data_IF_094972008974
#
_entry.id   IF_094972008974
#
_cell.length_a   1.000
_cell.length_b   1.000
_cell.length_c   1.000
_cell.angle_alpha   90.00
_cell.angle_beta   90.00
_cell.angle_gamma   90.00
#
_symmetry.space_group_name_H-M   'P 1'
#
loop_
_entity.id
_entity.type
_entity.pdbx_description
1 polymer ?
#
# COMPACT_ATOMS: atom_id res chain seq x y z
N UNK A 1 -8.47 14.11 59.47
CA UNK A 1 -8.82 12.90 58.32
C UNK A 1 -8.31 13.31 56.66
N UNK A 2 -6.97 13.35 56.54
CA UNK A 2 -6.45 13.75 55.27
C UNK A 2 -5.41 12.57 54.74
N UNK A 3 -6.01 11.21 54.61
CA UNK A 3 -4.87 10.32 54.40
C UNK A 3 -6.12 9.37 53.32
N UNK A 4 -6.20 9.52 52.44
CA UNK A 4 -6.68 8.67 51.43
C UNK A 4 -6.51 9.46 49.48
N UNK A 5 -5.91 8.83 49.14
CA UNK A 5 -5.74 9.12 47.53
C UNK A 5 -4.35 9.31 46.67
N UNK A 6 -3.51 8.96 47.62
CA UNK A 6 -2.12 8.89 46.32
C UNK A 6 -2.32 7.38 46.14
N UNK A 7 -3.50 6.73 44.94
CA UNK A 7 -3.37 5.63 44.50
C UNK A 7 -2.03 5.82 43.51
N UNK A 8 -1.09 5.38 43.63
CA UNK A 8 -0.05 5.67 43.00
C UNK A 8 -0.08 5.45 41.39
N UNK A 9 -0.01 6.67 40.92
CA UNK A 9 0.19 5.96 39.12
C UNK A 9 1.54 5.17 38.75
N UNK A 10 0.91 4.12 37.92
CA UNK A 10 1.84 2.87 37.81
C UNK A 10 2.64 3.17 36.91
N UNK A 11 3.89 3.77 36.82
CA UNK A 11 4.37 3.34 35.64
C UNK A 11 4.39 2.37 34.57
N UNK A 12 4.40 3.06 33.62
CA UNK A 12 3.49 1.46 32.29
C UNK A 12 4.57 2.47 31.06
N UNK A 13 6.13 1.88 31.16
CA UNK A 13 7.10 2.47 29.98
C UNK A 13 6.28 1.40 29.20
N UNK A 14 7.12 1.64 27.90
CA UNK A 14 6.83 0.28 26.47
C UNK A 14 8.06 -0.82 26.80
N UNK A 15 8.99 0.02 26.88
CA UNK A 15 10.15 -0.86 27.37
C UNK A 15 11.13 -0.50 28.45
N UNK A 16 11.67 -1.05 29.36
CA UNK A 16 12.99 -1.05 30.59
C UNK A 16 13.21 -1.98 30.72
N UNK A 17 14.61 -1.02 30.40
CA UNK A 17 15.97 -2.14 30.29
C UNK A 17 17.15 -1.04 31.13
N UNK A 18 18.07 -1.68 31.77
CA UNK A 18 19.34 -1.23 32.67
C UNK A 18 19.93 -0.47 31.36
N UNK A 19 20.29 0.85 32.09
CA UNK A 19 21.19 1.51 30.78
C UNK A 19 22.52 1.00 30.16
N UNK A 20 23.15 -0.12 31.01
CA UNK A 20 24.44 -0.87 30.19
C UNK A 20 23.50 -1.67 28.66
N UNK A 21 22.61 -2.16 29.20
CA UNK A 21 21.94 -3.32 27.94
C UNK A 21 21.30 -1.93 27.04
N UNK A 22 21.28 -0.95 27.32
CA UNK A 22 20.35 -0.09 26.46
C UNK A 22 21.87 0.40 25.31
N UNK A 23 22.56 0.55 26.03
CA UNK A 23 23.87 1.25 25.24
C UNK A 23 24.48 -0.38 24.32
N UNK A 24 24.27 -1.13 24.81
CA UNK A 24 24.62 -2.50 24.05
C UNK A 24 23.81 -2.68 22.56
N UNK A 25 23.06 -2.75 23.25
CA UNK A 25 21.87 -3.10 22.23
C UNK A 25 21.54 -1.68 21.11
N UNK A 26 22.24 -0.61 21.33
CA UNK A 26 22.03 0.64 20.51
C UNK A 26 23.86 0.68 19.64
N UNK A 27 24.88 0.04 20.07
CA UNK A 27 26.05 0.07 19.77
C UNK A 27 25.81 -1.45 18.82
N UNK A 28 25.33 -2.50 18.96
CA UNK A 28 24.72 -3.24 18.10
C UNK A 28 23.82 -3.35 16.70
N UNK A 29 22.91 -1.76 16.70
CA UNK A 29 22.36 -1.36 15.82
C UNK A 29 22.59 -0.48 15.02
N UNK A 30 23.28 -0.66 14.14
CA UNK A 30 23.98 0.33 12.35
C UNK A 30 22.85 1.30 12.10
N UNK A 31 21.81 1.32 12.04
CA UNK A 31 20.42 1.94 12.23
C UNK A 31 19.64 2.47 12.90
N UNK A 32 20.16 2.76 14.18
CA UNK A 32 20.23 3.77 15.47
C UNK A 32 20.25 5.22 14.84
N UNK A 33 21.01 5.75 13.89
CA UNK A 33 21.08 6.69 13.87
C UNK A 33 19.76 7.57 12.69
N UNK A 34 19.62 8.51 12.81
CA UNK A 34 18.28 8.97 12.07
C UNK A 34 19.52 9.19 10.21
N UNK A 35 19.35 8.82 9.24
CA UNK A 35 19.42 9.37 8.14
C UNK A 35 20.04 10.75 7.73
N UNK A 36 21.45 11.19 7.04
CA UNK A 36 21.51 12.20 6.68
C UNK A 36 21.92 12.23 5.67
N UNK A 37 22.06 13.48 4.79
CA UNK A 37 22.98 13.74 3.32
C UNK A 37 24.24 12.72 3.14
N UNK A 38 25.06 12.93 4.20
CA UNK A 38 26.29 12.77 4.33
C UNK A 38 26.21 10.99 4.69
N UNK A 39 25.22 10.55 5.34
CA UNK A 39 24.98 9.07 6.08
C UNK A 39 23.70 8.34 6.09
N UNK A 40 23.41 8.06 5.10
CA UNK A 40 22.79 6.78 5.06
C UNK A 40 21.62 7.80 4.17
N UNK A 41 21.81 8.69 3.62
CA UNK A 41 20.48 9.61 3.31
C UNK A 41 20.12 9.11 2.22
N UNK A 42 20.49 8.00 1.40
CA UNK A 42 19.87 7.19 0.75
C UNK A 42 18.38 6.01 0.60
N UNK A 43 18.75 6.07 1.87
CA UNK A 43 17.35 5.12 3.20
C UNK A 43 16.61 6.17 3.24
N UNK A 44 16.35 7.67 2.97
CA UNK A 44 15.23 8.46 3.19
C UNK A 44 15.10 8.97 2.10
N UNK A 45 15.98 9.68 1.21
CA UNK A 45 15.41 10.29 0.00
C UNK A 45 16.39 10.05 -1.52
N UNK A 46 15.37 9.42 -2.82
CA UNK A 46 14.09 10.08 -3.21
C UNK A 46 12.88 8.84 -1.92
N UNK A 47 13.53 8.27 -1.63
CA UNK A 47 12.23 7.03 -1.11
C UNK A 47 13.05 6.54 0.24
N UNK A 48 11.80 6.50 1.25
CA UNK A 48 12.55 5.92 2.66
C UNK A 48 12.16 4.53 2.50
N UNK A 49 13.44 3.82 3.13
CA UNK A 49 13.04 2.09 3.11
C UNK A 49 13.43 2.14 4.82
N UNK A 50 12.75 2.45 5.50
CA UNK A 50 12.66 1.37 6.61
C UNK A 50 12.58 0.16 7.12
N UNK A 51 12.94 -0.44 7.93
CA UNK A 51 13.88 -2.30 7.81
C UNK A 51 12.68 -2.50 8.96
N UNK A 52 12.55 -3.34 9.07
CA UNK A 52 11.69 -4.45 9.85
C UNK A 52 12.55 -6.16 10.05
N UNK A 53 12.17 -6.59 11.31
CA UNK A 53 12.99 -7.73 11.37
C UNK A 53 11.23 -8.37 12.07
N UNK A 54 11.11 -9.40 10.87
CA UNK A 54 9.91 -10.37 11.20
C UNK A 54 10.00 -10.90 12.20
N UNK A 55 8.86 -11.44 13.01
CA UNK A 55 8.76 -12.51 14.12
C UNK A 55 8.12 -13.88 13.86
N UNK A 56 7.59 -14.34 12.31
CA UNK A 56 7.37 -15.19 11.70
C UNK A 56 7.60 -15.00 10.09
N UNK A 57 7.32 -15.91 9.49
CA UNK A 57 7.24 -16.33 7.69
C UNK A 57 6.07 -16.58 7.67
N UNK A 58 5.98 -16.82 5.76
CA UNK A 58 4.74 -16.95 5.30
C UNK A 58 4.96 -17.56 3.87
N UNK A 59 4.67 -19.36 4.22
CA UNK A 59 4.88 -20.56 3.60
C UNK A 59 4.48 -19.91 1.80
N UNK A 60 4.76 -20.93 1.22
CA UNK A 60 3.81 -21.06 0.13
C UNK A 60 2.40 -21.43 -0.06
N UNK A 61 2.26 -22.16 0.69
CA UNK A 61 0.49 -22.59 1.00
C UNK A 61 -0.13 -21.48 2.22
N UNK A 62 0.44 -20.90 2.68
CA UNK A 62 0.10 -19.91 3.69
C UNK A 62 -0.87 -19.46 3.14
N UNK A 63 -2.60 -19.07 3.55
CA UNK A 63 -3.67 -18.34 3.21
C UNK A 63 -3.69 -16.94 3.94
N UNK A 64 -3.90 -15.73 3.15
CA UNK A 64 -3.58 -14.72 3.83
C UNK A 64 -5.10 -13.85 3.41
N UNK A 65 -5.81 -12.76 4.74
CA UNK A 65 -6.39 -12.15 4.65
C UNK A 65 -6.24 -10.97 5.05
N UNK A 66 -6.87 -9.97 4.12
CA UNK A 66 -6.39 -8.71 4.49
C UNK A 66 -7.12 -7.54 4.44
N UNK A 67 -7.65 -6.51 5.18
CA UNK A 67 -8.61 -6.05 5.94
C UNK A 67 -8.32 -4.37 6.44
N UNK A 68 -8.56 -3.51 5.85
CA UNK A 68 -8.57 -2.25 6.07
C UNK A 68 -8.36 -1.04 5.61
N UNK A 69 -7.78 0.08 5.23
CA UNK A 69 -8.17 0.85 4.11
C UNK A 69 -7.57 0.74 2.97
N UNK A 70 -8.44 1.38 1.84
CA UNK A 70 -7.85 1.07 0.59
C UNK A 70 -6.20 0.17 -0.05
N UNK A 71 -5.44 0.48 1.08
CA UNK A 71 -4.18 0.40 0.79
C UNK A 71 -3.82 -1.04 1.02
N UNK A 72 -4.88 -1.66 1.69
CA UNK A 72 -5.25 -2.96 1.93
C UNK A 72 -5.14 -3.77 0.80
N UNK A 73 -5.68 -3.24 -0.28
CA UNK A 73 -6.25 -3.95 -1.44
C UNK A 73 -4.58 -4.00 -2.51
N UNK A 74 -4.03 -2.85 -2.90
CA UNK A 74 -2.55 -3.18 -2.75
C UNK A 74 -1.57 -4.12 -2.37
N UNK A 75 -1.66 -4.53 -0.88
CA UNK A 75 -1.21 -5.41 -0.83
C UNK A 75 -1.39 -6.74 -0.96
N UNK A 76 -3.22 -6.80 -1.27
CA UNK A 76 -3.67 -8.65 -1.71
C UNK A 76 -2.61 -8.16 -3.08
N UNK A 77 -2.96 -7.59 -3.83
CA UNK A 77 -2.44 -7.86 -5.37
C UNK A 77 -1.34 -8.47 -5.84
N UNK A 78 -0.69 -7.23 -4.69
CA UNK A 78 0.81 -8.09 -5.04
C UNK A 78 0.97 -9.48 -4.43
N UNK A 79 0.40 -10.00 -2.91
CA UNK A 79 0.06 -11.00 -2.67
C UNK A 79 -0.45 -12.23 -3.73
N UNK A 80 -1.10 -11.95 -4.63
CA UNK A 80 -1.73 -12.37 -5.38
C UNK A 80 -0.79 -13.03 -6.77
N UNK A 81 -0.27 -11.66 -7.00
CA UNK A 81 0.89 -11.69 -8.26
C UNK A 81 1.99 -12.34 -8.11
N UNK A 82 2.28 -12.62 -6.67
CA UNK A 82 3.53 -13.41 -6.06
C UNK A 82 3.24 -15.06 -5.99
N UNK A 83 1.57 -15.53 -6.33
CA UNK A 83 1.44 -16.84 -6.14
C UNK A 83 1.03 -16.97 -4.75
N UNK A 84 0.58 -16.25 -3.96
CA UNK A 84 0.14 -16.54 -2.10
C UNK A 84 -1.69 -16.54 -3.16
N UNK A 85 -2.11 -17.26 -1.83
CA UNK A 85 -3.38 -17.40 -1.73
C UNK A 85 -4.56 -16.23 -0.54
N UNK A 86 -4.73 -15.29 -1.31
CA UNK A 86 -5.48 -14.41 -0.42
C UNK A 86 -7.10 -14.38 -0.48
N UNK A 87 -7.28 -14.79 0.58
CA UNK A 87 -8.67 -14.99 0.97
C UNK A 87 -9.92 -13.94 0.82
N UNK A 88 -9.62 -12.64 1.41
CA UNK A 88 -10.10 -11.61 1.23
C UNK A 88 -10.41 -10.81 -0.70
N UNK A 89 -10.04 -11.66 -1.75
CA UNK A 89 -10.10 -11.81 -2.98
C UNK A 89 -10.39 -13.20 -3.89
N UNK A 90 -11.21 -14.03 -2.91
CA UNK A 90 -11.76 -15.09 -3.47
C UNK A 90 -13.21 -15.30 -3.32
N UNK A 91 -14.41 -14.38 -3.50
CA UNK A 91 -15.39 -14.81 -3.44
C UNK A 91 -16.57 -14.22 -4.52
N UNK A 92 -17.76 -14.92 -4.22
CA UNK A 92 -18.63 -13.96 -5.40
C UNK A 92 -19.60 -13.46 -4.43
N UNK A 93 -19.49 -11.92 -4.31
CA UNK A 93 -21.47 -11.31 -4.04
C UNK A 93 -22.08 -10.90 -4.65
N UNK A 94 -22.39 -11.92 -6.12
CA UNK A 94 -23.55 -11.99 -6.95
C UNK A 94 -23.15 -10.91 -7.42
N UNK A 95 -24.75 -10.64 -8.20
CA UNK A 95 -25.07 -9.31 -8.76
C UNK A 95 -24.53 -7.99 -8.36
N UNK A 96 -24.61 -7.45 -7.18
CA UNK A 96 -24.11 -6.54 -6.40
C UNK A 96 -22.61 -6.28 -6.47
N UNK A 97 -21.64 -7.77 -6.49
CA UNK A 97 -20.35 -7.95 -6.75
C UNK A 97 -20.00 -7.35 -7.73
N UNK A 98 -20.73 -8.23 -8.97
CA UNK A 98 -20.48 -8.02 -10.45
C UNK A 98 -20.67 -6.68 -10.85
N UNK A 99 -21.22 -5.87 -10.29
CA UNK A 99 -22.11 -4.35 -10.70
C UNK A 99 -20.23 -3.34 -10.72
N UNK A 100 -19.57 -3.92 -9.68
CA UNK A 100 -18.40 -3.61 -9.84
C UNK A 100 -17.07 -3.56 -10.27
N UNK A 101 -16.35 -2.74 -11.11
CA UNK A 101 -14.82 -3.23 -11.39
C UNK A 101 -13.99 -3.98 -10.62
N UNK A 102 -13.64 -3.42 -9.33
CA UNK A 102 -13.00 -4.12 -8.19
C UNK A 102 -14.09 -4.54 -6.81
N UNK A 103 -15.02 -5.58 -6.72
CA UNK A 103 -15.74 -5.85 -5.73
C UNK A 103 -15.16 -5.68 -4.30
N UNK A 104 -13.73 -6.28 -4.41
CA UNK A 104 -12.76 -6.04 -3.35
C UNK A 104 -13.03 -4.56 -2.38
N UNK A 105 -13.40 -3.24 -3.30
CA UNK A 105 -13.53 -2.01 -2.37
C UNK A 105 -14.63 -2.00 -1.29
N UNK A 106 -15.79 -2.80 -1.41
CA UNK A 106 -16.69 -3.30 -0.51
C UNK A 106 -16.06 -3.16 1.04
N UNK A 107 -14.83 -4.40 0.71
CA UNK A 107 -14.09 -4.58 1.87
C UNK A 107 -13.38 -3.59 2.59
N UNK A 108 -13.19 -2.39 1.71
CA UNK A 108 -12.42 -1.55 2.89
C UNK A 108 -13.17 -0.59 4.02
N UNK A 109 -12.12 -0.83 4.84
CA UNK A 109 -12.45 -0.40 6.60
C UNK A 109 -11.59 0.36 6.75
N UNK A 110 -12.23 1.73 7.83
CA UNK A 110 -11.15 2.98 7.96
C UNK A 110 -10.80 3.20 9.35
N UNK A 111 -11.69 2.60 10.36
CA UNK A 111 -11.40 2.24 11.84
C UNK A 111 -11.40 1.20 12.41
N UNK A 112 -10.84 0.76 13.33
CA UNK A 112 -10.90 -0.44 14.42
C UNK A 112 -12.01 -0.99 14.00
N UNK A 113 -12.83 0.01 15.21
CA UNK A 113 -14.28 -0.49 15.13
C UNK A 113 -14.83 -0.92 14.11
N UNK A 114 -15.31 -0.32 12.88
CA UNK A 114 -15.40 -0.86 11.90
C UNK A 114 -15.11 -2.11 11.20
N UNK A 115 -13.60 -2.56 11.45
CA UNK A 115 -13.18 -3.91 11.43
C UNK A 115 -13.83 -5.07 11.91
N UNK A 116 -14.32 -4.42 13.56
CA UNK A 116 -14.10 -5.30 14.67
C UNK A 116 -15.34 -5.77 14.12
N UNK A 117 -17.02 -4.71 13.45
CA UNK A 117 -17.99 -4.88 13.78
C UNK A 117 -18.28 -5.78 12.56
N UNK A 118 -17.47 -6.03 11.54
CA UNK A 118 -17.75 -7.00 10.39
C UNK A 118 -17.29 -8.15 10.57
N UNK A 119 -16.06 -8.36 11.56
CA UNK A 119 -15.48 -9.79 11.92
C UNK A 119 -16.43 -10.87 12.96
N UNK A 120 -16.92 -9.44 13.61
CA UNK A 120 -18.14 -9.96 14.34
C UNK A 120 -19.41 -10.69 13.71
N UNK A 121 -19.55 -9.93 12.79
CA UNK A 121 -20.84 -10.05 12.17
C UNK A 121 -20.60 -11.63 11.52
N UNK A 122 -19.57 -11.34 11.05
CA UNK A 122 -19.06 -12.83 10.09
C UNK A 122 -18.94 -13.86 10.75
N UNK A 123 -18.43 -13.63 12.42
CA UNK A 123 -17.71 -15.06 12.59
C UNK A 123 -18.94 -15.19 14.00
N UNK A 124 -19.69 -14.51 14.38
CA UNK A 124 -21.19 -14.49 15.64
C UNK A 124 -22.34 -13.94 14.40
N UNK A 125 -22.79 -14.81 13.89
CA UNK A 125 -23.44 -14.33 12.69
C UNK A 125 -24.86 -13.70 13.22
N UNK A 126 -25.37 -14.45 14.22
CA UNK A 126 -26.36 -14.07 15.05
C UNK A 126 -26.46 -12.50 15.41
N UNK A 127 -25.36 -11.60 15.78
CA UNK A 127 -24.60 -10.39 15.97
C UNK A 127 -25.23 -9.64 15.08
N UNK A 128 -25.43 -9.28 13.70
CA UNK A 128 -25.91 -8.49 12.54
C UNK A 128 -27.06 -8.33 13.00
N UNK A 129 -27.25 -7.10 12.82
CA UNK A 129 -28.43 -6.51 13.09
C UNK A 129 -29.65 -6.51 11.80
N UNK A 130 -28.82 -7.06 10.49
CA UNK A 130 -29.83 -7.27 9.52
C UNK A 130 -30.41 -5.63 8.90
N UNK A 131 -31.58 -5.70 8.57
CA UNK A 131 -32.29 -4.62 7.57
C UNK A 131 -31.75 -3.49 8.60
N UNK A 132 -31.29 -3.39 10.07
CA UNK A 132 -31.65 -2.22 10.35
C UNK A 132 -30.01 -1.21 10.25
N UNK A 133 -29.45 -1.94 9.85
CA UNK A 133 -27.50 -1.50 9.61
C UNK A 133 -28.11 -0.53 7.87
N UNK A 134 -29.41 -0.81 7.32
CA UNK A 134 -29.51 -0.72 6.20
C UNK A 134 -30.24 0.86 5.96
N UNK A 135 -29.98 1.77 5.68
CA UNK A 135 -30.79 3.33 5.12
C UNK A 135 -31.46 3.45 3.97
N UNK A 136 -32.75 3.23 4.05
CA UNK A 136 -33.33 3.62 2.67
C UNK A 136 -33.34 4.68 2.18
N UNK A 137 -32.74 5.24 1.25
CA UNK A 137 -32.99 6.36 0.85
C UNK A 137 -33.73 6.59 -0.77
N UNK A 138 -34.34 5.95 -0.83
CA UNK A 138 -35.30 6.07 -2.19
C UNK A 138 -36.00 4.41 -2.72
N UNK A 139 -36.64 4.39 -3.52
CA UNK A 139 -37.29 2.84 -4.22
C UNK A 139 -35.92 2.32 -4.48
N UNK A 140 -36.31 1.34 -4.55
CA UNK A 140 -34.33 0.33 -4.26
C UNK A 140 -32.91 0.89 -4.25
N UNK A 141 -33.05 1.78 -3.40
CA UNK A 141 -31.94 2.38 -3.29
C UNK A 141 -31.49 2.85 -1.86
N UNK A 142 -30.76 1.98 -1.56
CA UNK A 142 -30.03 1.80 0.02
C UNK A 142 -28.61 2.70 0.07
N UNK A 143 -28.19 2.68 1.30
CA UNK A 143 -27.05 3.17 1.87
C UNK A 143 -26.90 2.25 3.24
N UNK A 144 -25.76 1.27 2.83
CA UNK A 144 -25.34 0.42 3.94
C UNK A 144 -23.75 1.62 4.28
N UNK A 145 -23.66 2.18 5.71
CA UNK A 145 -22.34 2.73 5.90
C UNK A 145 -21.39 1.76 6.67
N UNK A 146 -21.73 0.88 6.55
CA UNK A 146 -20.58 -0.18 7.29
C UNK A 146 -19.61 -0.85 6.22
N UNK A 147 -20.05 -0.64 4.39
CA UNK A 147 -19.59 -0.90 3.15
C UNK A 147 -18.37 0.26 2.64
N UNK A 148 -17.04 0.21 2.20
CA UNK A 148 -16.21 1.09 1.91
C UNK A 148 -16.96 1.72 1.05
N UNK A 149 -17.95 0.94 -0.19
CA UNK A 149 -19.09 1.50 -1.16
C UNK A 149 -20.11 1.35 -0.64
N UNK A 150 -20.50 2.51 0.31
CA UNK A 150 -22.19 2.67 0.88
C UNK A 150 -22.90 2.39 0.04
N UNK A 151 -23.03 2.83 -1.53
CA UNK A 151 -24.53 3.26 -1.97
C UNK A 151 -24.74 1.67 -2.94
N UNK A 152 -25.94 1.20 -3.00
CA UNK A 152 -26.40 0.28 -3.21
C UNK A 152 -27.96 0.26 -3.85
N UNK A 153 -27.58 0.27 -5.43
CA UNK A 153 -29.38 1.11 -6.18
C UNK A 153 -29.91 -0.29 -6.64
N UNK A 154 -30.30 -0.82 -5.70
CA UNK A 154 -30.87 -2.58 -5.28
C UNK A 154 -31.84 -2.78 -4.68
N UNK A 155 -33.27 -3.59 -5.38
CA UNK A 155 -33.90 -4.05 -3.69
C UNK A 155 -33.25 -4.46 -2.81
N UNK A 156 -33.60 -4.30 -1.80
CA UNK A 156 -33.52 -4.22 -0.42
C UNK A 156 -33.62 -5.89 -0.16
N UNK A 157 -33.97 -7.08 -0.81
CA UNK A 157 -34.02 -8.10 -1.05
C UNK A 157 -32.52 -8.83 -0.71
N UNK A 158 -32.28 -8.06 -2.34
CA UNK A 158 -30.72 -8.49 -3.21
C UNK A 158 -29.45 -7.62 -2.18
N UNK A 159 -30.34 -6.12 -1.73
CA UNK A 159 -28.93 -6.09 -0.50
C UNK A 159 -28.45 -6.95 0.62
N UNK A 160 -29.82 -7.38 1.23
CA UNK A 160 -29.61 -8.52 2.30
C UNK A 160 -28.68 -9.72 2.11
N UNK A 161 -29.24 -10.17 0.63
CA UNK A 161 -28.47 -11.50 -0.03
C UNK A 161 -27.05 -11.61 -0.31
N UNK A 162 -26.56 -10.27 -0.74
CA UNK A 162 -25.49 -9.62 -0.71
C UNK A 162 -24.82 -9.83 0.31
N UNK A 163 -25.35 -9.16 1.04
CA UNK A 163 -24.58 -8.99 2.80
C UNK A 163 -24.06 -10.55 3.61
N UNK A 164 -25.21 -11.50 3.10
CA UNK A 164 -25.05 -13.01 3.74
C UNK A 164 -23.49 -13.10 3.28
N UNK A 165 -23.32 -13.17 1.24
CA UNK A 165 -22.51 -13.40 1.01
C UNK A 165 -21.10 -12.63 1.29
N UNK A 166 -21.46 -11.77 1.37
CA UNK A 166 -20.22 -10.84 1.87
C UNK A 166 -19.60 -11.21 3.44
N UNK A 167 -20.49 -11.13 4.49
CA UNK A 167 -19.96 -12.11 5.89
C UNK A 167 -19.99 -13.40 5.71
N UNK A 168 -20.40 -13.86 4.84
CA UNK A 168 -19.95 -15.77 4.56
C UNK A 168 -18.00 -15.42 4.18
N UNK A 169 -17.26 -14.11 3.04
CA UNK A 169 -16.32 -13.83 2.68
C UNK A 169 -16.02 -13.49 3.51
N UNK A 170 -16.23 -12.58 4.80
CA UNK A 170 -15.53 -12.03 5.78
C UNK A 170 -15.07 -13.25 6.35
N UNK A 171 -15.99 -14.30 7.37
CA UNK A 171 -15.87 -15.28 7.70
C UNK A 171 -14.52 -15.87 7.08
N UNK A 172 -14.20 -16.31 6.62
CA UNK A 172 -12.74 -16.94 6.08
C UNK A 172 -11.44 -16.45 6.71
N UNK A 173 -11.54 -14.98 7.05
CA UNK A 173 -10.60 -14.53 7.75
C UNK A 173 -10.74 -15.48 9.11
N UNK A 174 -11.24 -16.34 9.61
CA UNK A 174 -10.68 -17.66 10.86
C UNK A 174 -10.22 -18.87 10.22
N UNK A 175 -10.02 -18.89 8.38
CA UNK A 175 -8.89 -20.02 7.81
C UNK A 175 -7.70 -19.39 7.70
N UNK A 176 -7.75 -18.28 7.71
CA UNK A 176 -6.73 -17.53 7.15
C UNK A 176 -5.08 -17.83 7.88
N UNK A 177 -3.99 -18.17 7.71
CA UNK A 177 -3.12 -18.56 8.09
C UNK A 177 -1.96 -17.11 8.58
N UNK A 178 -2.20 -16.14 7.66
CA UNK A 178 -1.79 -14.28 8.14
C UNK A 178 -2.98 -13.52 7.92
N UNK A 179 -3.08 -12.73 8.58
CA UNK A 179 -4.12 -11.33 8.58
C UNK A 179 -3.17 -10.25 8.48
N UNK A 180 -3.79 -9.45 7.54
CA UNK A 180 -2.86 -8.11 7.20
C UNK A 180 -4.29 -7.01 7.93
N UNK A 181 -3.97 -5.91 8.47
CA UNK A 181 -4.79 -5.23 8.86
C UNK A 181 -4.37 -3.84 8.85
N UNK A 182 -4.44 -3.00 7.79
CA UNK A 182 -4.26 -2.00 7.77
C UNK A 182 -5.34 -0.76 8.41
N UNK A 183 -5.01 -0.01 9.35
CA UNK A 183 -5.92 1.20 9.92
C UNK A 183 -5.73 2.18 9.33
N UNK A 184 -6.75 2.92 8.41
CA UNK A 184 -7.05 3.86 8.14
C UNK A 184 -6.90 5.74 9.05
N UNK A 185 -8.19 5.87 9.65
CA UNK A 185 -8.18 6.93 10.37
C UNK A 185 -9.07 7.18 11.74
N UNK A 186 -8.98 7.96 12.77
CA UNK A 186 -9.65 7.98 13.72
C UNK A 186 -10.62 8.90 14.00
N UNK A 187 -11.14 9.25 12.82
CA UNK A 187 -12.91 10.20 12.37
C UNK A 187 -13.83 8.91 12.32
N UNK A 188 -14.77 9.09 12.65
CA UNK A 188 -15.79 7.90 12.98
C UNK A 188 -17.13 8.90 13.21
N UNK A 189 -18.07 8.13 12.59
CA UNK A 189 -19.65 8.57 12.84
C UNK A 189 -20.08 7.13 13.68
N UNK A 190 -20.93 7.35 15.41
CA UNK A 190 -21.21 6.60 15.89
C UNK A 190 -23.30 6.70 15.51
N UNK A 191 -23.82 5.75 15.48
CA UNK A 191 -24.99 5.10 15.36
C UNK A 191 -25.50 4.86 16.57
N UNK A 192 -26.33 5.83 17.43
CA UNK A 192 -26.58 5.75 19.10
C UNK A 192 -27.74 4.83 19.36
N UNK A 193 -28.51 4.49 17.71
CA UNK A 193 -29.30 3.60 18.00
C UNK A 193 -29.57 2.23 18.05
N UNK A 194 -28.15 1.65 17.49
CA UNK A 194 -27.83 0.62 17.33
C UNK A 194 -26.56 0.39 18.01
N UNK A 195 -25.72 1.40 18.37
CA UNK A 195 -24.62 1.45 19.38
C UNK A 195 -23.52 0.98 18.33
N UNK A 196 -23.37 1.90 17.15
CA UNK A 196 -22.35 0.75 16.22
C UNK A 196 -21.46 2.03 16.20
N UNK A 197 -20.21 1.84 15.84
CA UNK A 197 -19.40 2.57 14.80
C UNK A 197 -19.64 2.23 13.26
N UNK A 198 -19.52 3.56 12.52
CA UNK A 198 -19.62 3.20 11.71
C UNK A 198 -18.38 3.60 10.34
N UNK A 199 -18.41 2.86 8.95
CA UNK A 199 -17.27 2.47 8.64
C UNK A 199 -17.20 4.05 7.40
N UNK A 200 -18.29 4.72 6.85
CA UNK A 200 -18.65 5.91 6.75
C UNK A 200 -19.39 6.63 7.20
N UNK A 201 -19.95 7.86 6.80
CA UNK A 201 -20.82 8.89 7.11
C UNK A 201 -22.00 8.16 6.45
N UNK A 202 -22.76 8.28 7.65
CA UNK A 202 -23.94 8.17 6.82
C UNK A 202 -24.86 8.70 6.01
N UNK A 203 -25.87 8.43 5.31
CA UNK A 203 -26.32 9.26 4.35
C UNK A 203 -27.52 10.62 4.97
N UNK A 204 -26.71 11.85 4.38
CA UNK A 204 -27.41 13.10 4.70
C UNK A 204 -28.94 12.80 4.67
N UNK A 205 -29.82 12.16 3.95
CA UNK A 205 -31.32 12.27 4.48
C UNK A 205 -31.05 11.61 5.50
N UNK A 206 -30.60 10.60 5.97
CA UNK A 206 -30.90 9.85 7.35
C UNK A 206 -30.42 10.94 8.63
N UNK A 207 -29.20 11.55 8.46
CA UNK A 207 -28.74 12.77 9.30
C UNK A 207 -30.07 13.46 9.70
N UNK A 208 -30.72 14.48 8.13
CA UNK A 208 -31.32 14.96 8.45
C UNK A 208 -32.53 14.41 9.07
N UNK A 209 -33.43 13.78 8.98
CA UNK A 209 -34.46 12.52 9.38
C UNK A 209 -34.48 12.28 11.22
N UNK A 210 -33.02 11.79 11.41
CA UNK A 210 -32.83 11.62 12.84
C UNK A 210 -31.27 12.21 13.08
N UNK A 211 -31.25 13.81 13.29
CA UNK A 211 -30.63 14.46 13.74
C UNK A 211 -29.36 13.85 14.89
N UNK A 212 -30.15 13.48 16.06
CA UNK A 212 -29.73 12.89 17.42
C UNK A 212 -29.40 11.52 17.48
N UNK A 213 -29.59 11.14 16.34
CA UNK A 213 -29.16 9.30 16.21
C UNK A 213 -27.52 9.33 15.62
N UNK A 214 -26.80 10.20 14.78
CA UNK A 214 -25.62 10.10 14.43
C UNK A 214 -24.90 10.46 15.36
N UNK A 215 -23.72 10.45 15.85
CA UNK A 215 -22.83 11.07 16.74
C UNK A 215 -21.27 11.24 15.94
N UNK A 216 -20.46 12.24 15.47
CA UNK A 216 -19.03 12.32 15.15
C UNK A 216 -18.42 12.21 16.43
N UNK A 217 -17.35 11.27 16.31
CA UNK A 217 -16.50 10.91 17.20
C UNK A 217 -15.14 10.72 16.50
N UNK A 218 -13.90 10.85 16.84
CA UNK A 218 -12.66 10.87 16.98
C UNK A 218 -11.92 10.16 18.34
N UNK A 219 -11.55 8.86 17.41
CA UNK A 219 -11.38 7.63 18.93
C UNK A 219 -9.60 8.24 18.99
N UNK A 220 -9.63 8.23 20.60
CA UNK A 220 -8.59 8.14 21.60
C UNK A 220 -7.49 7.08 21.62
N UNK A 221 -6.27 7.02 21.69
CA UNK A 221 -5.39 6.19 21.98
C UNK A 221 -6.08 4.74 22.79
N UNK A 222 -6.63 5.24 23.79
CA UNK A 222 -6.87 4.35 24.31
C UNK A 222 -8.57 3.26 23.58
N UNK A 223 -9.05 3.84 22.92
CA UNK A 223 -10.27 3.26 22.32
C UNK A 223 -9.79 2.56 20.77
N UNK A 224 -8.82 2.85 19.93
CA UNK A 224 -8.00 2.28 19.34
C UNK A 224 -7.47 1.40 19.90
N UNK A 225 -6.43 0.96 21.08
CA UNK A 225 -5.54 0.13 21.70
C UNK A 225 -6.73 -1.29 21.79
N UNK A 226 -7.84 -1.00 23.06
CA UNK A 226 -8.90 -1.69 23.20
C UNK A 226 -9.37 -2.78 22.03
N UNK A 227 -10.14 -1.59 20.93
CA UNK A 227 -9.81 -2.53 19.09
C UNK A 227 -9.57 -3.44 18.93
N UNK A 228 -7.91 -3.02 18.94
CA UNK A 228 -7.13 -4.03 18.78
C UNK A 228 -7.30 -5.33 19.34
N UNK A 229 -6.76 -5.19 20.76
CA UNK A 229 -7.40 -5.65 21.59
C UNK A 229 -8.76 -6.94 21.54
N UNK A 230 -9.65 -6.36 21.08
CA UNK A 230 -11.13 -6.73 21.17
C UNK A 230 -11.22 -7.94 19.92
N UNK A 231 -10.65 -7.25 18.78
CA UNK A 231 -10.49 -7.93 17.65
C UNK A 231 -9.60 -9.48 17.55
N UNK A 232 -8.44 -9.00 18.35
CA UNK A 232 -7.16 -10.20 18.61
C UNK A 232 -8.17 -11.07 19.33
N UNK A 233 -8.77 -11.18 20.39
CA UNK A 233 -9.48 -11.67 21.31
C UNK A 233 -10.43 -12.95 20.37
N UNK A 234 -11.39 -11.79 19.38
CA UNK A 234 -12.06 -11.97 18.50
C UNK A 234 -11.59 -13.57 17.64
N UNK A 235 -10.33 -12.91 17.32
CA UNK A 235 -9.60 -13.61 16.50
C UNK A 235 -9.11 -15.12 17.67
N UNK A 236 -8.88 -14.77 18.33
CA UNK A 236 -8.14 -16.38 18.99
C UNK A 236 -9.46 -17.10 19.60
N UNK A 237 -10.37 -16.41 19.59
CA UNK A 237 -11.93 -17.03 20.00
C UNK A 237 -12.30 -18.53 19.27
N UNK A 238 -12.01 -17.52 17.17
CA UNK A 238 -12.32 -18.14 16.53
C UNK A 238 -11.88 -18.57 15.50
N UNK A 239 -10.88 -19.43 16.04
CA UNK A 239 -9.76 -19.64 15.22
C UNK A 239 -9.36 -21.27 15.73
N UNK A 240 -8.96 -22.13 14.89
CA UNK A 240 -8.08 -23.13 14.99
C UNK A 240 -6.55 -23.42 15.22
N UNK A 241 -6.10 -21.86 14.33
CA UNK A 241 -4.35 -22.19 13.62
C UNK A 241 -3.74 -21.18 14.68
N UNK A 242 -2.45 -20.98 14.84
CA UNK A 242 -2.06 -20.16 15.48
C UNK A 242 -2.39 -18.44 14.60
N UNK A 243 -2.48 -17.55 14.79
CA UNK A 243 -2.64 -16.58 14.81
C UNK A 243 -1.39 -15.31 14.61
N UNK A 244 -1.49 -15.49 13.17
CA UNK A 244 -0.08 -14.49 12.79
C UNK A 244 -1.30 -12.71 12.09
N UNK A 245 -0.19 -11.88 12.68
CA UNK A 245 -0.72 -11.11 11.86
C UNK A 245 0.30 -9.54 11.40
N UNK A 246 -0.26 -9.14 10.01
CA UNK A 246 0.61 -7.77 10.00
C UNK A 246 -0.20 -6.76 10.02
N UNK A 247 0.25 -5.74 11.12
CA UNK A 247 -0.59 -4.60 11.62
C UNK A 247 0.23 -3.21 10.90
N UNK A 248 -0.60 -2.37 10.43
CA UNK A 248 -0.04 -1.38 9.91
C UNK A 248 -0.73 0.11 9.90
N UNK A 249 -0.53 1.17 9.64
CA UNK A 249 -1.38 2.51 9.44
C UNK A 249 -1.06 2.95 7.85
N UNK A 250 -2.03 3.21 7.23
CA UNK A 250 -2.44 3.30 5.78
C UNK A 250 -1.62 4.99 5.87
N UNK A 251 -0.83 5.31 4.92
CA UNK A 251 -0.52 6.35 4.84
C UNK A 251 -1.24 7.39 3.80
N UNK A 252 -2.54 7.38 3.21
CA UNK A 252 -3.00 7.68 2.76
C UNK A 252 -4.10 9.27 3.74
N UNK A 253 -3.96 10.52 3.21
CA UNK A 253 -4.35 11.41 4.37
C UNK A 253 -6.17 11.32 4.56
N UNK A 254 -6.64 12.21 5.37
CA UNK A 254 -7.86 12.77 5.32
C UNK A 254 -7.96 13.38 4.26
N UNK A 255 -9.24 13.22 3.94
CA UNK A 255 -9.96 13.88 2.70
C UNK A 255 -10.57 15.21 3.50
N UNK A 256 -11.22 15.04 4.71
CA UNK A 256 -12.11 16.44 5.05
C UNK A 256 -11.79 15.98 7.00
N UNK A 257 -11.62 16.66 7.50
CA UNK A 257 -11.93 16.79 8.95
C UNK A 257 -13.30 17.31 9.67
N UNK A 258 -14.12 16.85 10.00
CA UNK A 258 -15.50 17.50 11.06
C UNK A 258 -15.06 18.42 12.06
N UNK A 259 -13.74 18.24 12.54
CA UNK A 259 -13.42 18.88 13.54
C UNK A 259 -13.04 20.08 13.25
N UNK A 260 -13.10 21.28 13.93
CA UNK A 260 -13.34 22.91 14.02
C UNK A 260 -11.71 22.86 14.16
N UNK A 261 -10.95 22.62 13.12
CA UNK A 261 -9.40 22.58 13.21
C UNK A 261 -9.21 22.46 11.53
N UNK A 262 -7.75 22.62 11.24
CA UNK A 262 -7.16 22.28 10.26
C UNK A 262 -6.99 20.89 9.71
N UNK A 263 -6.59 20.63 8.56
CA UNK A 263 -7.27 18.95 7.91
C UNK A 263 -5.75 18.57 8.26
N UNK A 264 -4.54 18.80 8.42
CA UNK A 264 -2.97 18.81 8.19
C UNK A 264 -3.08 18.00 9.43
N UNK A 265 -3.77 19.34 10.81
CA UNK A 265 -3.50 18.84 12.07
C UNK A 265 -4.16 17.71 12.43
N UNK A 266 -5.55 17.63 12.02
CA UNK A 266 -6.47 16.39 12.59
C UNK A 266 -5.68 15.42 12.00
N UNK A 267 -5.27 15.27 10.43
CA UNK A 267 -4.72 14.04 9.96
C UNK A 267 -3.57 13.54 10.78
N UNK A 268 -2.62 14.27 11.06
CA UNK A 268 -1.45 14.45 12.24
C UNK A 268 -1.81 13.69 13.33
N UNK A 269 -2.88 14.15 14.10
CA UNK A 269 -3.16 12.91 14.82
C UNK A 269 -3.53 11.99 14.30
N UNK A 270 -4.24 11.91 13.72
CA UNK A 270 -5.08 10.44 13.38
C UNK A 270 -4.41 9.63 13.18
N UNK A 271 -3.07 9.97 12.13
CA UNK A 271 -2.44 9.11 12.00
C UNK A 271 -1.37 8.19 13.34
N UNK A 272 -0.82 8.92 13.96
CA UNK A 272 0.02 9.18 14.80
C UNK A 272 -0.80 8.19 16.67
N UNK A 273 -2.03 8.78 16.76
CA UNK A 273 -2.81 8.12 17.57
C UNK A 273 -2.55 6.39 17.44
N UNK A 274 -2.77 5.85 15.91
CA UNK A 274 -2.70 4.77 15.51
C UNK A 274 -1.71 4.16 15.60
N UNK A 275 -0.52 4.91 14.86
CA UNK A 275 0.82 4.22 15.03
C UNK A 275 0.96 4.00 16.23
N UNK A 276 1.16 4.81 17.65
CA UNK A 276 1.18 4.65 18.81
C UNK A 276 0.35 3.36 19.66
N UNK A 277 -0.75 3.41 19.25
CA UNK A 277 -1.78 2.44 19.96
C UNK A 277 -1.24 0.90 19.36
N UNK A 278 -0.81 0.66 18.16
CA UNK A 278 0.20 -0.50 17.24
C UNK A 278 1.33 -0.72 18.24
N UNK A 279 2.28 0.50 18.63
CA UNK A 279 3.37 -0.38 19.26
C UNK A 279 3.08 -0.62 20.45
N UNK A 280 2.09 -0.38 21.13
CA UNK A 280 1.71 -0.71 22.52
C UNK A 280 0.64 -2.56 22.27
N UNK A 281 0.21 -2.42 20.96
CA UNK A 281 -0.71 -4.11 20.66
C UNK A 281 0.40 -4.74 20.32
N UNK A 282 1.60 -4.14 19.27
CA UNK A 282 2.29 -5.67 19.43
C UNK A 282 3.71 -5.78 20.42
N UNK A 283 3.56 -5.58 21.18
CA UNK A 283 4.49 -5.46 22.29
C UNK A 283 4.27 -6.51 23.18
N UNK A 284 5.59 -7.64 22.87
CA UNK A 284 5.10 -8.99 23.71
C UNK A 284 4.08 -9.65 22.60
N UNK A 285 4.17 -9.62 21.55
CA UNK A 285 3.05 -10.59 21.68
C UNK A 285 3.99 -11.37 19.81
N UNK A 286 4.13 -12.51 20.04
CA UNK A 286 4.46 -13.32 19.29
C UNK A 286 3.61 -13.68 17.95
N UNK A 287 3.99 -13.55 16.73
CA UNK A 287 3.52 -13.82 15.25
C UNK A 287 2.56 -12.61 15.24
N UNK A 288 2.81 -11.00 15.73
CA UNK A 288 1.91 -9.52 15.78
C UNK A 288 3.50 -8.38 15.04
N UNK A 289 3.19 -8.37 14.17
CA UNK A 289 4.33 -7.84 13.34
C UNK A 289 3.95 -6.40 13.22
N UNK A 290 4.73 -5.30 13.60
CA UNK A 290 3.91 -3.73 12.64
C UNK A 290 5.09 -3.65 11.53
N UNK A 291 4.49 -3.18 10.27
CA UNK A 291 4.60 -3.22 9.37
C UNK A 291 4.91 -1.56 8.65
N UNK A 292 5.67 -1.09 8.38
CA UNK A 292 6.02 0.84 8.48
C UNK A 292 5.59 0.83 6.84
N UNK A 293 4.61 0.80 6.35
CA UNK A 293 4.28 1.20 5.07
C UNK A 293 3.50 2.61 4.98
N UNK A 294 3.28 3.16 6.28
CA UNK A 294 2.90 4.92 6.90
C UNK A 294 4.33 5.67 6.64
N UNK A 295 5.42 4.94 7.19
CA UNK A 295 6.52 5.49 7.06
C UNK A 295 7.52 5.40 5.77
N UNK A 296 7.19 4.37 4.96
CA UNK A 296 7.74 4.11 3.36
C UNK A 296 7.13 5.00 2.53
N UNK A 297 5.62 5.74 3.03
CA UNK A 297 5.35 6.96 2.07
C UNK A 297 5.49 8.06 2.81
N UNK A 298 5.30 8.57 3.95
CA UNK A 298 4.95 9.94 4.55
C UNK A 298 6.57 10.51 4.59
N UNK A 299 7.78 9.45 4.83
CA UNK A 299 8.88 10.00 4.91
C UNK A 299 9.85 10.12 3.64
N UNK A 300 9.08 9.89 2.36
CA UNK A 300 9.40 9.83 0.89
C UNK A 300 9.12 11.16 0.60
N UNK A 301 9.83 11.16 -0.68
CA UNK A 301 9.34 12.74 -1.62
C UNK A 301 8.41 12.85 -1.86
N UNK A 302 7.38 13.53 -1.54
CA UNK A 302 5.98 14.17 -2.14
C UNK A 302 6.07 13.51 -3.75
N UNK A 303 7.12 14.47 -4.62
CA UNK A 303 6.76 14.25 -6.08
C UNK A 303 7.22 12.86 -6.33
N UNK A 304 7.95 11.90 -5.60
CA UNK A 304 7.35 10.47 -5.66
C UNK A 304 6.29 9.62 -5.43
N UNK A 305 5.85 9.84 -3.89
CA UNK A 305 5.17 9.31 -3.24
C UNK A 305 3.72 9.29 -3.65
N UNK A 306 3.36 10.38 -4.04
CA UNK A 306 2.21 10.54 -4.85
C UNK A 306 1.78 10.73 -6.01
N UNK A 307 1.00 9.86 -6.66
CA UNK A 307 0.64 10.05 -8.36
C UNK A 307 -0.55 11.17 -8.19
N UNK A 308 -0.51 11.76 -10.00
CA UNK A 308 -1.85 12.71 -10.02
C UNK A 308 -1.17 13.79 -9.72
N UNK A 309 -0.41 14.07 -8.87
CA UNK A 309 0.07 15.09 -8.20
C UNK A 309 -1.30 15.37 -6.87
N UNK A 310 -1.84 14.67 -6.70
CA UNK A 310 -3.02 15.09 -5.36
C UNK A 310 -2.31 14.75 -4.20
N UNK A 311 -1.32 14.24 -3.57
CA UNK A 311 -0.93 14.25 -2.19
C UNK A 311 -1.76 13.29 -1.44
N UNK A 312 -2.51 12.63 -2.16
CA UNK A 312 -3.21 11.39 -1.76
C UNK A 312 -3.07 10.37 -2.29
N UNK A 313 -3.40 9.77 -3.65
CA UNK A 313 -2.87 8.84 -3.91
C UNK A 313 -1.55 7.87 -4.30
N UNK A 314 -0.95 6.83 -3.49
CA UNK A 314 -0.15 6.51 -3.42
C UNK A 314 0.15 6.13 -4.94
N UNK A 315 1.87 6.37 -5.59
CA UNK A 315 2.17 5.79 -6.47
C UNK A 315 2.74 4.14 -6.60
N UNK A 316 2.53 3.94 -7.98
CA UNK A 316 2.19 2.09 -8.19
C UNK A 316 3.86 2.25 -7.91
N UNK A 317 4.50 2.89 -8.12
CA UNK A 317 5.98 2.75 -8.47
C UNK A 317 6.52 2.42 -6.68
N UNK A 318 5.85 3.54 -5.88
CA UNK A 318 5.92 3.47 -4.45
C UNK A 318 5.26 1.48 -3.39
N UNK A 319 3.89 1.46 -4.32
CA UNK A 319 3.45 0.56 -3.97
C UNK A 319 4.16 -0.84 -4.02
N UNK A 320 4.80 -0.93 -4.94
CA UNK A 320 5.47 -2.16 -5.38
C UNK A 320 6.78 -2.00 -4.94
N UNK A 321 7.12 -0.96 -4.59
CA UNK A 321 8.74 -1.10 -3.65
C UNK A 321 8.08 -1.47 -2.18
N UNK A 322 6.83 -0.78 -1.79
CA UNK A 322 6.60 -1.01 -0.43
C UNK A 322 6.13 -3.15 -0.38
N UNK A 323 6.08 -3.40 -1.57
CA UNK A 323 5.52 -5.09 -1.39
C UNK A 323 6.38 -5.85 -1.81
N UNK A 324 7.39 -5.69 -2.49
CA UNK A 324 8.81 -6.33 -2.88
C UNK A 324 9.20 -6.17 -1.34
N UNK A 325 9.49 -5.13 -0.39
CA UNK A 325 9.89 -5.80 1.03
C UNK A 325 9.00 -6.32 1.96
N UNK A 326 7.71 -6.42 1.67
CA UNK A 326 7.12 -7.36 2.26
C UNK A 326 7.43 -8.76 1.83
N UNK A 327 7.34 -8.97 0.28
CA UNK A 327 7.41 -10.41 0.07
C UNK A 327 9.06 -10.38 0.50
N UNK A 328 9.96 -9.91 0.60
CA UNK A 328 11.51 -10.25 0.70
C UNK A 328 11.85 -10.46 2.01
N UNK A 329 11.14 -9.89 3.08
CA UNK A 329 10.85 -10.34 4.58
C UNK A 329 10.04 -11.23 4.66
N UNK A 330 8.72 -11.35 4.49
CA UNK A 330 7.62 -12.12 4.80
C UNK A 330 7.48 -13.41 4.38
N UNK A 331 7.82 -13.38 2.98
CA UNK A 331 7.75 -14.58 1.99
C UNK A 331 8.73 -15.45 2.41
N UNK A 332 8.69 -16.81 2.30
CA UNK A 332 9.31 -18.03 2.09
C UNK A 332 9.93 -18.01 0.36
N UNK A 333 10.85 -18.54 0.04
CA UNK A 333 11.53 -18.29 -1.32
C UNK A 333 11.77 -16.74 -1.74
N UNK A 334 11.65 -16.14 -1.23
CA UNK A 334 11.92 -14.72 -1.67
C UNK A 334 12.95 -14.10 -1.47
N UNK A 335 13.70 -15.34 -0.35
CA UNK A 335 15.46 -14.47 0.08
C UNK A 335 16.65 -14.50 -0.67
N UNK A 336 16.71 -13.65 -1.17
CA UNK A 336 17.77 -13.31 -2.10
C UNK A 336 17.26 -11.96 -3.06
N UNK A 337 15.88 -11.91 -2.65
CA UNK A 337 15.06 -10.35 -2.95
C UNK A 337 15.56 -9.15 -2.23
N UNK A 338 16.56 -9.41 -1.40
CA UNK A 338 16.62 -8.22 -0.62
C UNK A 338 17.79 -7.51 -1.21
N UNK A 339 18.33 -7.61 -2.67
CA UNK A 339 18.43 -6.67 -3.54
C UNK A 339 17.63 -5.87 -4.32
N UNK A 340 17.74 -4.49 -4.65
CA UNK A 340 17.18 -4.10 -5.50
C UNK A 340 15.69 -5.36 -6.39
N UNK A 341 14.98 -5.05 -6.43
CA UNK A 341 13.87 -6.23 -7.60
C UNK A 341 13.81 -5.70 -8.82
N UNK A 342 13.70 -6.40 -9.76
CA UNK A 342 13.56 -6.13 -11.43
C UNK A 342 12.54 -5.20 -11.27
N UNK A 343 11.47 -5.16 -10.88
CA UNK A 343 10.06 -4.05 -10.14
C UNK A 343 10.65 -3.08 -9.37
N UNK A 344 11.44 -3.08 -8.38
CA UNK A 344 11.63 -2.53 -7.55
C UNK A 344 12.87 -1.27 -8.31
N UNK A 345 13.88 -1.93 -9.18
CA UNK A 345 15.05 -1.30 -10.27
C UNK A 345 14.02 -0.59 -11.56
N UNK A 346 12.74 -0.77 -11.78
CA UNK A 346 12.28 -0.43 -12.82
C UNK A 346 11.43 0.79 -12.21
N UNK A 347 10.77 0.91 -11.39
CA UNK A 347 10.40 1.63 -9.94
C UNK A 347 11.11 3.30 -9.74
N UNK A 348 12.44 2.43 -9.41
CA UNK A 348 13.27 3.53 -9.28
C UNK A 348 13.93 4.21 -10.18
N UNK A 349 14.04 3.41 -11.49
CA UNK A 349 14.67 4.02 -13.09
C UNK A 349 13.53 5.18 -12.86
N UNK A 350 12.23 4.82 -13.14
CA UNK A 350 11.01 5.64 -13.67
C UNK A 350 11.11 6.92 -12.59
N UNK A 351 11.34 6.92 -11.45
CA UNK A 351 11.44 7.92 -10.54
C UNK A 351 12.31 8.89 -10.70
N UNK A 352 13.63 8.15 -11.19
CA UNK A 352 14.93 8.75 -10.92
C UNK A 352 14.67 9.78 -12.32
N UNK A 353 14.21 9.04 -13.72
CA UNK A 353 13.85 10.08 -14.62
C UNK A 353 12.79 11.05 -14.42
N UNK A 354 11.91 10.56 -13.32
CA UNK A 354 11.00 11.80 -13.33
C UNK A 354 11.85 12.59 -12.64
N UNK A 355 12.51 12.97 -11.92
CA UNK A 355 13.04 13.57 -10.87
C UNK A 355 14.10 14.66 -11.29
N UNK A 356 14.43 13.96 -12.72
CA UNK A 356 15.35 14.44 -13.61
C UNK A 356 17.43 14.09 -12.95
N UNK A 357 17.03 13.02 -11.61
CA UNK A 357 17.96 12.58 -10.74
C UNK A 357 18.53 11.86 -12.18
N UNK A 358 19.31 12.35 -13.52
CA UNK A 358 20.13 11.21 -14.66
C UNK A 358 21.34 10.44 -14.00
N UNK A 359 21.91 11.02 -13.20
CA UNK A 359 23.82 10.70 -12.81
C UNK A 359 23.10 9.82 -11.98
N UNK A 360 22.70 9.58 -10.85
CA UNK A 360 21.69 8.58 -10.06
C UNK A 360 21.04 7.74 -10.51
N UNK A 361 20.06 7.44 -12.11
CA UNK A 361 19.94 6.71 -12.50
C UNK A 361 20.39 5.79 -12.89
N UNK A 362 21.36 6.88 -13.56
CA UNK A 362 22.89 5.81 -14.84
C UNK A 362 23.93 5.34 -13.82
N UNK A 363 24.19 5.49 -12.30
CA UNK A 363 24.85 4.96 -11.86
C UNK A 363 24.24 3.52 -10.75
N UNK A 364 22.38 3.67 -10.82
CA UNK A 364 21.29 2.84 -10.34
C UNK A 364 22.01 1.60 -11.57
N UNK A 365 21.66 1.64 -12.93
CA UNK A 365 21.58 0.79 -14.12
C UNK A 365 22.79 0.14 -14.18
N UNK A 366 24.32 1.05 -13.31
CA UNK A 366 25.69 0.20 -13.58
C UNK A 366 25.73 -1.09 -12.13
N UNK A 367 25.00 -0.20 -10.93
CA UNK A 367 25.24 -1.30 -9.76
C UNK A 367 24.07 -2.22 -10.13
N UNK A 368 22.94 -2.36 -10.75
CA UNK A 368 22.43 -3.65 -11.16
C UNK A 368 22.16 -3.54 -12.47
N UNK A 369 23.31 -3.79 -13.03
CA UNK A 369 23.20 -4.19 -14.61
C UNK A 369 22.75 -5.76 -14.89
N UNK A 370 22.57 -6.60 -14.29
CA UNK A 370 22.11 -7.51 -14.74
C UNK A 370 20.69 -7.66 -15.12
N UNK A 371 20.01 -6.74 -13.96
CA UNK A 371 18.71 -6.56 -13.69
C UNK A 371 17.58 -5.43 -14.82
N UNK A 372 19.13 -4.18 -14.68
CA UNK A 372 18.66 -3.41 -15.51
C UNK A 372 18.88 -4.04 -17.58
N UNK A 373 19.45 -4.55 -17.76
CA UNK A 373 19.90 -5.26 -18.93
C UNK A 373 18.78 -6.58 -19.45
N UNK A 374 17.56 -6.71 -18.14
CA UNK A 374 16.66 -7.65 -18.55
C UNK A 374 15.42 -6.99 -19.04
N UNK A 375 15.78 -5.58 -18.24
CA UNK A 375 14.21 -5.08 -18.51
C UNK A 375 14.49 -3.51 -20.09
N UNK A 376 13.85 -3.80 -20.86
CA UNK A 376 13.80 -3.00 -22.23
C UNK A 376 13.64 -1.52 -21.79
N UNK A 377 12.21 -1.02 -21.00
CA UNK A 377 11.99 0.31 -20.42
C UNK A 377 12.90 0.83 -19.45
N UNK A 378 13.56 -0.12 -18.58
CA UNK A 378 14.96 0.73 -17.86
C UNK A 378 16.08 1.01 -18.80
N UNK A 379 16.23 0.13 -19.70
CA UNK A 379 17.48 0.45 -20.88
C UNK A 379 17.04 1.64 -21.26
N UNK A 380 15.70 1.72 -21.48
CA UNK A 380 15.19 3.36 -22.55
C UNK A 380 15.37 4.36 -21.46
N UNK A 381 15.16 4.28 -20.34
CA UNK A 381 14.98 5.09 -19.15
C UNK A 381 16.97 5.50 -18.83
N UNK A 382 17.61 4.77 -19.04
CA UNK A 382 18.98 5.02 -18.99
C UNK A 382 19.62 5.40 -20.24
N UNK A 383 19.23 5.20 -21.26
CA UNK A 383 19.18 5.71 -22.66
C UNK A 383 18.95 6.98 -22.79
N UNK A 384 17.96 7.81 -22.36
CA UNK A 384 17.25 8.87 -21.90
C UNK A 384 18.02 10.08 -21.23
N UNK A 385 18.77 8.95 -19.82
CA UNK A 385 19.37 10.12 -18.97
C UNK A 385 21.05 10.39 -18.96
N UNK A 386 21.39 9.08 -20.27
CA UNK A 386 22.85 9.48 -20.71
C UNK A 386 22.72 10.45 -21.37
N UNK A 387 21.83 10.34 -22.74
CA UNK A 387 21.58 11.23 -23.39
C UNK A 387 21.66 12.96 -22.82
N UNK A 388 20.45 13.34 -21.72
CA UNK A 388 20.83 14.17 -21.17
C UNK A 388 21.98 14.84 -20.43
N UNK A 389 22.86 13.69 -20.38
CA UNK A 389 24.08 14.12 -19.31
C UNK A 389 24.81 14.11 -20.54
N UNK A 390 24.61 14.31 -21.97
CA UNK A 390 25.76 14.13 -23.22
C UNK A 390 26.58 13.14 -23.08
N UNK A 391 26.08 11.94 -22.45
CA UNK A 391 27.38 10.62 -23.06
C UNK A 391 26.64 9.95 -23.97
N UNK A 392 26.74 10.21 -25.17
CA UNK A 392 26.25 9.67 -26.44
C UNK A 392 26.52 8.23 -26.42
N UNK A 393 27.05 8.10 -26.03
CA UNK A 393 28.50 6.18 -26.49
C UNK A 393 27.20 5.70 -25.83
N UNK A 394 27.52 5.86 -23.89
CA UNK A 394 26.36 5.30 -23.39
C UNK A 394 24.79 4.96 -23.32
N UNK A 395 24.25 6.03 -23.86
CA UNK A 395 23.12 6.18 -24.63
C UNK A 395 22.93 5.08 -25.69
N UNK A 396 23.52 5.07 -26.80
CA UNK A 396 23.79 4.01 -27.77
C UNK A 396 23.76 3.08 -27.28
N UNK A 397 24.28 2.30 -26.40
CA UNK A 397 25.07 1.04 -25.91
C UNK A 397 23.67 0.58 -24.80
N UNK A 398 23.20 1.26 -24.48
CA UNK A 398 22.16 1.15 -23.71
C UNK A 398 20.63 1.20 -24.90
N UNK A 399 20.55 1.60 -25.73
CA UNK A 399 19.57 1.19 -26.71
C UNK A 399 19.93 -0.16 -27.63
N UNK A 400 21.14 -0.32 -27.85
CA UNK A 400 21.51 -1.07 -28.53
C UNK A 400 20.98 -2.57 -27.42
N UNK A 401 21.37 -2.54 -26.30
CA UNK A 401 20.52 -3.78 -25.55
C UNK A 401 19.24 -3.78 -25.76
N UNK A 402 18.18 -2.67 -25.46
CA UNK A 402 16.92 -2.67 -25.28
C UNK A 402 16.12 -3.63 -26.57
N UNK A 403 17.06 -2.67 -27.63
CA UNK A 403 16.45 -3.21 -29.30
C UNK A 403 17.26 -4.56 -29.14
N UNK A 404 18.18 -4.97 -28.35
CA UNK A 404 17.85 -6.77 -28.68
C UNK A 404 17.19 -7.34 -27.83
N UNK A 405 16.43 -6.76 -26.78
CA UNK A 405 15.63 -7.87 -25.54
C UNK A 405 14.24 -7.20 -26.60
N UNK A 406 13.67 -6.32 -27.25
CA UNK A 406 12.70 -6.46 -27.80
C UNK A 406 12.69 -5.73 -29.10
N UNK A 407 13.28 -6.31 -30.23
CA UNK A 407 13.46 -6.24 -31.57
C UNK A 407 12.12 -6.32 -32.81
N UNK A 408 10.63 -6.61 -31.93
CA UNK A 408 9.94 -6.08 -32.44
C UNK A 408 9.21 -4.36 -32.14
N UNK A 409 9.94 -3.82 -31.04
CA UNK A 409 9.73 -2.34 -30.90
C UNK A 409 10.49 -1.51 -31.45
N UNK A 410 10.33 -0.52 -32.44
CA UNK A 410 10.61 0.46 -33.03
C UNK A 410 11.63 1.47 -32.80
N UNK A 411 11.18 1.49 -31.24
CA UNK A 411 11.48 3.15 -30.67
C UNK A 411 13.21 2.78 -29.91
N UNK A 412 13.53 2.02 -29.66
CA UNK A 412 14.89 1.99 -29.53
C UNK A 412 16.00 1.72 -31.03
N UNK A 413 15.67 0.98 -31.73
CA UNK A 413 16.27 1.59 -33.13
C UNK A 413 16.63 2.73 -34.02
N UNK A 414 15.37 3.75 -33.61
CA UNK A 414 15.19 4.75 -34.25
C UNK A 414 15.70 6.09 -33.77
N UNK A 415 15.86 5.74 -32.02
CA UNK A 415 16.47 6.59 -31.06
C UNK A 415 18.30 6.27 -31.50
N UNK A 416 18.59 5.30 -31.75
CA UNK A 416 19.81 4.80 -32.24
C UNK A 416 20.30 5.43 -33.54
N UNK A 417 19.21 5.61 -34.21
CA UNK A 417 19.41 6.11 -36.02
C UNK A 417 19.59 7.67 -35.57
N UNK A 418 19.03 8.18 -34.60
CA UNK A 418 19.02 9.36 -34.43
C UNK A 418 20.17 9.61 -33.55
N UNK A 419 20.56 9.09 -32.90
CA UNK A 419 22.28 9.35 -32.06
C UNK A 419 23.23 9.38 -33.22
N UNK A 420 23.37 8.79 -34.09
CA UNK A 420 24.50 8.37 -35.41
C UNK A 420 24.50 10.08 -35.82
N UNK A 421 23.97 11.03 -35.83
CA UNK A 421 23.92 12.33 -36.03
C UNK A 421 24.81 13.29 -35.06
N UNK A 422 24.76 13.25 -33.72
CA UNK A 422 25.77 14.03 -32.53
C UNK A 422 26.80 13.17 -32.96
N UNK A 423 27.07 11.83 -32.61
CA UNK A 423 28.30 10.80 -32.79
C UNK A 423 28.87 10.73 -34.21
N UNK A 424 28.76 11.37 -35.06
CA UNK A 424 29.58 11.37 -36.48
C UNK A 424 29.06 9.63 -37.30
N UNK A 425 28.73 9.43 -37.08
CA UNK A 425 28.62 7.76 -37.24
C UNK A 425 27.82 7.28 -38.59
N UNK A 426 27.60 8.91 -39.87
CA UNK A 426 27.06 8.06 -41.19
C UNK A 426 26.48 6.89 -41.73
N UNK A 427 27.98 5.68 -41.77
CA UNK A 427 27.82 4.70 -42.16
C UNK A 427 27.04 3.98 -41.19
N UNK A 428 26.94 4.28 -40.22
CA UNK A 428 26.18 3.09 -39.65
C UNK A 428 24.68 3.66 -39.03
N UNK A 429 24.31 4.88 -39.49
CA UNK A 429 23.30 5.24 -39.69
C UNK A 429 22.54 4.81 -40.89
N UNK A 430 23.19 4.99 -41.57
CA UNK A 430 22.95 4.36 -42.95
C UNK A 430 22.39 2.57 -43.38
N UNK A 431 23.37 1.59 -42.31
CA UNK A 431 22.69 0.04 -41.93
C UNK A 431 21.70 0.23 -41.46
N UNK A 432 21.89 1.25 -39.93
CA UNK A 432 20.64 0.83 -38.97
C UNK A 432 19.17 1.25 -40.10
N UNK A 433 18.98 2.33 -40.61
CA UNK A 433 18.18 2.55 -41.79
C UNK A 433 17.64 0.87 -42.28
N UNK A 434 18.77 0.94 -42.94
CA UNK A 434 18.34 -0.73 -43.75
C UNK A 434 17.85 -1.76 -43.23
N UNK A 435 18.45 -2.14 -41.76
CA UNK A 435 17.61 -2.73 -40.25
C UNK A 435 16.12 -2.39 -40.25
N UNK A 436 16.05 -0.93 -40.07
CA UNK A 436 14.53 -0.31 -39.72
C UNK A 436 13.99 -0.35 -40.87
N UNK A 437 13.68 -0.41 -41.65
CA UNK A 437 13.47 -0.66 -43.40
C UNK A 437 12.60 -2.26 -43.48
N UNK A 438 13.26 -2.72 -43.22
CA UNK A 438 13.67 -4.51 -43.39
C UNK A 438 12.62 -4.89 -42.18
N UNK A 439 12.95 -4.50 -40.94
CA UNK A 439 12.05 -4.57 -39.82
C UNK A 439 10.75 -4.06 -39.43
N UNK A 440 10.31 -2.94 -39.85
CA UNK A 440 9.62 -2.17 -39.83
C UNK A 440 8.87 -1.20 -41.31
N UNK A 441 8.49 -1.85 -42.18
CA UNK A 441 8.13 -1.66 -43.43
C UNK A 441 7.23 -0.20 -43.48
N UNK A 442 6.23 -0.35 -42.51
CA UNK A 442 4.79 0.07 -42.35
C UNK A 442 5.36 2.07 -41.69
N UNK A 443 6.94 1.83 -40.95
CA UNK A 443 7.14 3.21 -40.72
C UNK A 443 8.17 4.16 -41.40
N UNK A 444 7.58 3.98 -42.54
CA UNK A 444 8.60 4.59 -43.56
C UNK A 444 8.53 6.41 -43.12
N UNK A 445 7.68 6.93 -42.95
CA UNK A 445 7.19 8.26 -42.54
C UNK A 445 8.40 9.09 -41.12
N UNK A 446 8.96 7.89 -40.53
CA UNK A 446 10.11 8.00 -39.60
C UNK A 446 11.51 8.39 -40.60
N UNK A 447 11.64 7.40 -41.34
CA UNK A 447 12.61 7.43 -42.67
C UNK A 447 12.89 8.73 -43.11
N UNK A 448 11.74 9.06 -43.87
CA UNK A 448 11.69 10.15 -44.56
C UNK A 448 12.23 11.34 -44.00
N UNK A 449 12.54 11.63 -42.39
CA UNK A 449 12.85 12.72 -41.90
C UNK A 449 14.39 12.45 -41.55
N UNK A 450 14.57 11.61 -41.96
CA UNK A 450 16.22 11.26 -41.93
C UNK A 450 17.25 11.46 -42.70
N UNK A 451 17.08 12.64 -43.08
CA UNK A 451 17.50 13.60 -44.16
C UNK A 451 19.35 13.36 -44.24
N UNK A 452 19.95 13.11 -42.96
CA UNK A 452 21.56 13.60 -42.90
C UNK A 452 22.07 12.21 -42.77
N UNK A 453 21.62 11.11 -42.84
CA UNK A 453 22.23 9.70 -42.76
C UNK A 453 23.46 9.31 -43.93
#
# INVERSE_FOLDING_TARGET
MAEQGAAGREDRPLERMGAAEAMLRARGNDLRRYPAPDRDGDRLYPLASPTVTPSFRIGPEDTIFAIGSCFARNVERALEAAGRRVLSRAFDLGEIGASLEDAANFFNKYSIHSVLNELRWALERDSWPGAEAIYTVGPDRHVDAQLGMARLDFPLETVLAFRSRYLDAMAQVAQADVIILTLGYVETWFDRRLGLYLNVMPPMQAIKAEPDRFEFRVLSYADVLRGLEDLHALLLRHRTRPLRMLVTVSPVPLLATFRDMDVLVANAYSKSVQRAAIDEFVRGREGVDYFPSYEFVTLSNPAVAWSRGDYRHVSADVVDRIMADVLARYVEGSEGRGGLSAEGLAASARMLAKLGHHEELVALCERHRDLADADPDVLLLEAASARRLDRLERSFAALARAEALAPERPDALERMILLCRPLRQRERARELLGRHAAAFPARSGFRDKVTWA
#
